data_IF_268341238027
#
_entry.id   IF_268341238027
#
_cell.length_a   1.000
_cell.length_b   1.000
_cell.length_c   1.000
_cell.angle_alpha   90.00
_cell.angle_beta   90.00
_cell.angle_gamma   90.00
#
_symmetry.space_group_name_H-M   'P 1'
#
loop_
_entity.id
_entity.type
_entity.pdbx_description
1 polymer ?
#
# COMPACT_ATOMS: atom_id res chain seq x y z
N UNK A 1 -10.12 -8.33 28.82
CA UNK A 1 -10.25 -7.39 28.13
C UNK A 1 -9.59 -7.35 26.49
N UNK A 2 -10.30 -6.43 25.70
CA UNK A 2 -10.37 -6.89 23.81
C UNK A 2 -9.00 -6.09 24.04
N UNK A 3 -8.15 -6.44 23.15
CA UNK A 3 -6.93 -6.01 22.34
C UNK A 3 -7.43 -4.44 21.61
N UNK A 4 -6.90 -3.52 21.94
CA UNK A 4 -7.24 -2.23 21.41
C UNK A 4 -6.37 -2.44 19.99
N UNK A 5 -7.30 -2.55 18.88
CA UNK A 5 -6.63 -2.79 17.82
C UNK A 5 -7.57 -1.61 16.62
N UNK A 6 -6.91 -0.77 16.11
CA UNK A 6 -7.38 0.36 15.48
C UNK A 6 -6.85 0.48 14.04
N UNK A 7 -6.79 1.01 13.33
CA UNK A 7 -6.63 1.77 12.04
C UNK A 7 -6.81 2.83 12.03
N UNK A 8 -5.68 3.48 11.39
CA UNK A 8 -5.33 4.98 11.67
C UNK A 8 -3.76 5.74 10.53
N UNK A 9 -4.26 6.46 10.63
CA UNK A 9 -3.29 6.85 9.88
C UNK A 9 -1.66 7.04 10.60
N UNK A 10 -0.71 6.99 10.05
CA UNK A 10 0.61 6.82 10.41
C UNK A 10 1.20 8.53 11.23
N UNK A 11 1.79 8.44 12.34
CA UNK A 11 2.48 9.86 12.33
C UNK A 11 3.80 9.59 12.35
N UNK A 12 5.00 10.30 12.84
CA UNK A 12 6.33 10.48 12.65
C UNK A 12 6.71 9.64 13.86
N UNK A 13 6.12 8.94 14.23
CA UNK A 13 6.50 8.02 16.25
C UNK A 13 5.97 7.13 15.28
N UNK A 14 5.51 6.74 14.40
CA UNK A 14 5.29 5.05 13.60
C UNK A 14 6.67 4.47 12.86
N UNK A 15 6.89 5.24 12.74
CA UNK A 15 8.70 4.90 11.55
C UNK A 15 9.17 3.93 12.05
N UNK A 16 9.58 3.61 13.21
CA UNK A 16 10.24 2.62 13.83
C UNK A 16 9.46 1.23 13.46
N UNK A 17 8.07 1.20 13.97
CA UNK A 17 7.39 0.30 13.76
C UNK A 17 7.31 -0.35 11.64
N UNK A 18 7.04 0.94 11.26
CA UNK A 18 6.63 0.90 9.50
C UNK A 18 7.72 0.03 9.07
N UNK A 19 9.55 0.64 9.74
CA UNK A 19 10.22 -0.09 9.25
C UNK A 19 10.34 -1.37 9.56
N UNK A 20 10.01 -2.01 10.85
CA UNK A 20 9.94 -3.48 11.20
C UNK A 20 9.49 -3.98 10.62
N UNK A 21 8.49 -3.64 9.97
CA UNK A 21 7.53 -4.39 9.33
C UNK A 21 8.08 -4.36 7.47
N UNK A 22 8.39 -3.02 6.85
CA UNK A 22 8.77 -3.61 5.29
C UNK A 22 10.33 -4.11 5.54
N UNK A 23 11.52 -3.26 6.01
CA UNK A 23 13.06 -4.31 5.99
C UNK A 23 12.87 -5.84 5.58
N UNK A 24 11.83 -6.55 6.45
CA UNK A 24 12.18 -7.79 6.23
C UNK A 24 12.24 -8.15 4.69
N UNK A 25 10.54 -7.79 4.26
CA UNK A 25 10.33 -7.78 2.70
C UNK A 25 11.27 -7.08 1.88
N UNK A 26 11.64 -6.17 2.12
CA UNK A 26 12.86 -5.23 1.20
C UNK A 26 13.71 -6.22 1.09
N UNK A 27 14.75 -7.13 1.84
CA UNK A 27 15.45 -7.96 1.99
C UNK A 27 14.89 -9.27 0.59
N UNK A 28 13.88 -9.57 0.91
CA UNK A 28 13.46 -10.61 -0.03
C UNK A 28 13.07 -10.22 -1.30
N UNK A 29 13.53 -8.28 -1.31
CA UNK A 29 12.64 -8.05 -2.95
C UNK A 29 11.56 -8.16 -3.31
N UNK A 30 10.66 -8.37 -2.24
CA UNK A 30 8.71 -8.36 -2.50
C UNK A 30 8.61 -7.04 -2.12
N UNK A 31 9.57 -5.78 -1.72
CA UNK A 31 9.35 -4.83 -1.74
C UNK A 31 10.62 -3.50 -2.09
N UNK A 32 10.13 -2.27 -2.50
CA UNK A 32 11.31 -1.29 -3.29
C UNK A 32 11.86 -0.82 -1.53
N UNK A 33 13.14 -0.87 -2.02
CA UNK A 33 13.17 -0.48 -0.31
C UNK A 33 13.60 1.30 -0.43
N UNK A 34 12.92 1.58 0.80
CA UNK A 34 13.12 2.87 1.60
C UNK A 34 13.62 3.92 2.37
N UNK A 35 14.66 4.98 2.39
CA UNK A 35 15.27 5.26 3.58
C UNK A 35 14.39 5.66 4.24
N UNK A 36 14.89 5.47 5.85
CA UNK A 36 14.15 6.23 6.68
C UNK A 36 14.02 7.64 6.43
N UNK A 37 14.40 8.58 5.70
CA UNK A 37 14.54 9.58 5.43
C UNK A 37 13.31 10.21 4.65
N UNK A 38 13.28 9.41 3.55
CA UNK A 38 11.82 9.16 2.82
C UNK A 38 10.81 8.74 3.01
N UNK A 39 11.03 7.76 4.04
CA UNK A 39 9.49 7.75 4.86
C UNK A 39 9.14 8.39 5.77
N UNK A 40 10.12 9.58 6.33
CA UNK A 40 10.02 10.42 7.16
C UNK A 40 9.16 11.76 6.65
N UNK A 41 9.70 12.15 5.20
CA UNK A 41 8.97 12.81 4.10
C UNK A 41 7.46 12.26 3.90
N UNK A 42 7.21 11.41 3.52
CA UNK A 42 6.09 10.62 3.18
C UNK A 42 5.01 10.16 4.10
N UNK A 43 5.14 10.03 5.11
CA UNK A 43 4.59 9.74 6.75
C UNK A 43 2.90 10.04 6.52
N UNK A 44 2.92 11.03 5.40
CA UNK A 44 1.17 11.32 5.43
C UNK A 44 0.81 10.68 4.70
N UNK A 45 1.31 9.94 3.96
CA UNK A 45 0.78 8.84 2.88
C UNK A 45 0.58 7.65 3.52
N UNK A 46 1.02 7.72 5.02
CA UNK A 46 0.32 5.91 5.13
C UNK A 46 -0.57 5.84 6.10
N UNK A 47 -1.16 4.56 5.83
CA UNK A 47 -2.30 4.56 7.07
C UNK A 47 -1.46 3.15 7.67
N UNK A 48 -1.63 2.86 8.91
CA UNK A 48 -1.13 2.05 9.73
C UNK A 48 -2.39 0.54 10.58
N UNK A 49 -2.36 -0.08 10.36
CA UNK A 49 -2.97 -0.91 12.08
C UNK A 49 -1.89 -1.17 13.59
N UNK A 50 -2.76 -0.64 14.22
CA UNK A 50 -2.33 -0.77 15.33
C UNK A 50 -2.74 -1.58 16.80
N UNK A 51 -1.83 -2.27 17.31
CA UNK A 51 -2.43 -3.62 17.76
C UNK A 51 -1.39 -3.12 19.51
N UNK A 52 -2.33 -2.82 20.28
CA UNK A 52 -1.55 -2.86 22.21
C UNK A 52 -0.57 -2.28 22.01
N UNK A 53 -0.16 -0.85 20.78
CA UNK A 53 0.67 -0.03 21.10
C UNK A 53 1.87 -0.71 20.09
N UNK A 54 1.53 -1.89 19.48
CA UNK A 54 2.56 -2.12 18.13
C UNK A 54 2.25 -1.88 16.66
N UNK A 55 2.97 -1.71 15.81
CA UNK A 55 2.48 -1.68 14.25
C UNK A 55 2.26 -3.19 13.66
N UNK A 56 1.18 -3.36 13.03
CA UNK A 56 1.12 -4.67 12.95
C UNK A 56 0.96 -4.64 11.16
N UNK A 57 0.72 -3.52 10.90
CA UNK A 57 0.32 -3.72 9.09
C UNK A 57 0.24 -2.06 8.81
N UNK A 58 0.68 -1.96 7.52
CA UNK A 58 0.94 -0.99 6.62
C UNK A 58 0.73 -0.93 5.45
N UNK A 59 0.33 0.22 4.84
CA UNK A 59 0.33 0.56 3.55
C UNK A 59 -0.11 2.06 3.49
N UNK A 60 0.65 2.32 1.82
CA UNK A 60 0.32 3.90 1.21
C UNK A 60 -0.15 4.24 -0.02
N UNK A 61 -0.65 5.22 0.59
CA UNK A 61 -1.60 5.79 -0.83
C UNK A 61 -0.79 7.08 -1.73
N UNK A 62 -0.35 6.71 -2.66
CA UNK A 62 0.40 7.60 -3.42
C UNK A 62 -0.63 8.60 -4.94
N UNK A 63 -1.16 9.52 -4.34
CA UNK A 63 -1.91 9.89 -5.68
C UNK A 63 -0.88 10.70 -6.70
N UNK A 64 -1.63 10.35 -7.73
CA UNK A 64 -1.71 10.99 -9.28
C UNK A 64 -2.88 11.84 -9.21
N UNK A 65 -3.15 12.79 -9.11
CA UNK A 65 -4.41 13.92 -9.03
C UNK A 65 -5.02 14.71 -10.55
N UNK A 66 -3.47 14.40 -11.52
CA UNK A 66 -3.47 14.95 -12.91
C UNK A 66 -4.11 13.76 -13.88
N UNK A 67 -4.25 12.54 -13.51
CA UNK A 67 -4.69 11.05 -14.03
C UNK A 67 -5.77 11.09 -13.31
N UNK A 68 -6.10 11.43 -12.24
CA UNK A 68 -6.80 10.53 -11.04
C UNK A 68 -7.26 9.12 -11.15
N UNK A 69 -5.51 8.39 -10.82
CA UNK A 69 -5.19 7.53 -10.27
C UNK A 69 -4.26 7.58 -9.29
N UNK A 70 -4.56 6.44 -7.73
CA UNK A 70 -3.64 6.27 -7.49
C UNK A 70 -2.91 4.96 -6.98
N UNK A 71 -1.94 5.07 -6.22
CA UNK A 71 -0.89 3.57 -5.91
C UNK A 71 -1.19 3.28 -4.91
N UNK A 72 -1.37 1.74 -4.49
CA UNK A 72 -1.25 1.38 -3.47
C UNK A 72 -0.17 0.88 -3.69
N UNK A 73 0.64 1.38 -1.99
CA UNK A 73 1.92 0.56 -2.39
C UNK A 73 2.21 0.29 -0.70
N UNK A 74 3.66 -0.11 -0.44
CA UNK A 74 4.20 -0.86 0.34
C UNK A 74 3.44 -1.83 1.93
N UNK A 75 2.68 -2.33 1.10
CA UNK A 75 1.87 -3.06 1.96
C UNK A 75 2.53 -4.13 2.72
N UNK A 76 2.09 -4.24 4.08
CA UNK A 76 3.04 -5.04 4.70
C UNK A 76 2.16 -5.68 5.61
N UNK A 77 2.05 -6.64 6.61
CA UNK A 77 1.28 -7.32 7.64
C UNK A 77 2.16 -8.10 8.26
N UNK A 78 2.37 -7.91 9.51
CA UNK A 78 3.32 -8.74 10.84
C UNK A 78 2.80 -10.25 10.16
N UNK A 79 3.51 -11.06 10.08
CA UNK A 79 4.01 -12.74 10.42
C UNK A 79 2.57 -13.32 10.99
N UNK A 80 2.45 -12.58 12.20
CA UNK A 80 1.66 -13.25 13.40
C UNK A 80 0.28 -13.04 12.59
N UNK A 81 0.51 -12.31 12.46
CA UNK A 81 -1.49 -11.29 11.88
C UNK A 81 -1.73 -11.75 10.12
N UNK A 82 -0.78 -12.07 9.18
CA UNK A 82 -1.27 -12.63 8.29
C UNK A 82 -2.43 -13.48 7.74
N UNK A 83 -2.82 -14.45 8.64
CA UNK A 83 -4.27 -15.24 8.06
C UNK A 83 -5.70 -14.61 8.72
N UNK A 84 -5.39 -13.42 8.98
CA UNK A 84 -6.45 -12.94 9.04
C UNK A 84 -6.46 -11.23 8.33
N UNK A 85 -7.70 -10.58 8.58
CA UNK A 85 -7.90 -9.79 7.20
C UNK A 85 -7.46 -8.78 7.05
N UNK A 86 -6.49 -8.02 8.00
CA UNK A 86 -5.98 -7.00 8.06
C UNK A 86 -5.35 -6.55 6.30
N UNK A 87 -5.28 -7.17 5.72
CA UNK A 87 -4.47 -6.72 4.19
C UNK A 87 -6.14 -6.12 3.45
N UNK A 88 -6.83 -6.08 4.03
CA UNK A 88 -8.20 -6.03 3.54
C UNK A 88 -8.50 -4.82 3.99
N UNK A 89 -8.28 -4.76 5.93
CA UNK A 89 -8.89 -3.18 6.19
C UNK A 89 -8.48 -2.32 5.31
N UNK A 90 -7.24 -2.72 5.47
CA UNK A 90 -5.99 -1.42 4.54
C UNK A 90 -6.58 -1.24 3.04
N UNK A 91 -6.78 -2.38 2.36
CA UNK A 91 -7.20 -2.01 0.96
C UNK A 91 -8.55 -0.89 1.31
N UNK A 92 -9.60 -1.42 2.04
CA UNK A 92 -10.91 -0.43 2.34
C UNK A 92 -10.62 0.56 2.81
N UNK A 93 -9.53 1.15 3.41
CA UNK A 93 -9.19 2.45 4.39
C UNK A 93 -8.77 3.12 2.96
N UNK A 94 -7.81 3.02 2.67
CA UNK A 94 -6.64 3.12 1.56
C UNK A 94 -8.38 3.66 -0.17
N UNK A 95 -8.60 2.48 -0.40
CA UNK A 95 -9.95 2.95 -1.51
C UNK A 95 -10.79 3.70 -0.71
N UNK A 96 -11.15 4.08 0.26
CA UNK A 96 -12.03 5.29 1.04
C UNK A 96 -11.37 6.92 0.43
N UNK A 97 -10.00 6.51 0.90
CA UNK A 97 -9.38 7.83 0.98
C UNK A 97 -9.11 7.97 -0.54
N UNK A 98 -8.72 7.43 -1.37
CA UNK A 98 -8.83 7.68 -2.79
C UNK A 98 -10.02 8.04 -3.46
N UNK A 99 -11.29 7.71 -2.61
CA UNK A 99 -12.76 8.41 -3.24
C UNK A 99 -12.68 9.58 -2.52
N UNK A 100 -12.26 9.69 -1.41
CA UNK A 100 -12.33 10.93 -0.96
C UNK A 100 -11.80 12.07 -1.86
N UNK A 101 -10.51 11.72 -2.25
CA UNK A 101 -9.28 12.67 -3.21
C UNK A 101 -10.19 13.08 -4.45
N UNK A 102 -11.23 12.15 -5.02
CA UNK A 102 -11.63 12.22 -5.93
C UNK A 102 -10.96 11.41 -7.73
N UNK A 103 -10.22 10.39 -6.68
CA UNK A 103 -9.55 9.46 -7.49
C UNK A 103 -9.96 8.56 -8.11
N UNK A 104 -10.31 7.99 -9.43
CA UNK A 104 -11.07 6.78 -10.21
C UNK A 104 -10.43 5.92 -10.26
N UNK A 105 -9.50 5.63 -9.82
CA UNK A 105 -8.69 3.79 -10.02
C UNK A 105 -7.71 3.87 -9.30
N UNK A 106 -7.26 2.75 -8.59
CA UNK A 106 -6.20 2.51 -7.71
C UNK A 106 -5.27 1.45 -8.73
N UNK A 107 -4.06 1.37 -8.62
CA UNK A 107 -3.05 -0.13 -9.24
C UNK A 107 -2.42 -0.03 -8.03
N UNK A 108 -1.70 -1.26 -7.77
CA UNK A 108 -0.63 -1.47 -7.69
C UNK A 108 0.36 -2.49 -8.63
N UNK A 109 1.44 -2.37 -7.97
CA UNK A 109 3.05 -3.22 -8.32
C UNK A 109 3.49 -3.94 -7.31
N UNK A 110 3.08 -5.62 -8.02
CA UNK A 110 3.26 -6.48 -7.08
C UNK A 110 4.35 -7.50 -7.80
N UNK A 111 4.71 -8.25 -7.06
CA UNK A 111 5.63 -9.33 -7.75
C UNK A 111 5.06 -10.65 -6.81
N UNK A 112 3.89 -10.78 -6.18
CA UNK A 112 3.70 -11.99 -5.68
C UNK A 112 2.32 -12.00 -5.25
N UNK A 113 1.87 -11.21 -4.55
CA UNK A 113 0.39 -10.65 -4.19
C UNK A 113 -0.76 -10.99 -5.56
N UNK A 114 -0.95 -10.80 -6.37
CA UNK A 114 -1.40 -10.94 -7.79
C UNK A 114 -2.79 -11.53 -7.98
N UNK A 115 -2.86 -12.93 -7.12
CA UNK A 115 -3.92 -13.26 -6.80
C UNK A 115 -5.10 -13.01 -5.97
N UNK A 116 -4.45 -12.43 -4.54
CA UNK A 116 -5.33 -11.89 -3.51
C UNK A 116 -5.74 -10.46 -4.18
N UNK A 117 -5.11 -9.40 -4.87
CA UNK A 117 -5.87 -8.44 -5.68
C UNK A 117 -6.53 -9.01 -6.32
N UNK A 118 -6.58 -9.64 -7.22
CA UNK A 118 -7.67 -10.48 -8.22
C UNK A 118 -8.67 -10.71 -7.75
N UNK A 119 -8.75 -11.32 -6.74
CA UNK A 119 -10.11 -11.67 -6.00
C UNK A 119 -10.62 -10.62 -5.57
N UNK A 120 -9.85 -9.35 -5.28
CA UNK A 120 -10.38 -8.07 -4.90
C UNK A 120 -10.98 -6.95 -5.54
N UNK A 121 -11.33 -7.50 -6.90
CA UNK A 121 -11.89 -6.74 -8.24
C UNK A 121 -10.80 -5.73 -8.70
N UNK A 122 -9.40 -6.73 -8.80
CA UNK A 122 -7.89 -5.63 -9.89
C UNK A 122 -7.86 -7.17 -10.78
N UNK A 123 -7.67 -6.20 -12.51
CA UNK A 123 -7.01 -6.71 -13.04
C UNK A 123 -5.60 -6.23 -13.88
N UNK A 124 -5.22 -7.41 -14.47
CA UNK A 124 -4.31 -7.21 -14.88
C UNK A 124 -3.88 -5.86 -16.21
N UNK A 125 -2.76 -5.09 -16.10
CA UNK A 125 -2.99 -4.11 -17.12
C UNK A 125 -1.47 -3.75 -17.48
N UNK A 126 -1.34 -3.08 -18.52
CA UNK A 126 -0.03 -3.01 -19.05
C UNK A 126 1.25 -1.78 -18.67
N UNK A 127 2.31 -1.34 -18.52
CA UNK A 127 2.84 -0.26 -18.18
C UNK A 127 2.14 1.12 -18.57
N UNK A 128 2.29 0.93 -19.34
CA UNK A 128 1.47 2.61 -20.62
C UNK A 128 0.51 2.78 -19.82
N UNK A 129 -0.34 2.05 -18.67
CA UNK A 129 -1.50 2.75 -17.75
C UNK A 129 -1.11 3.83 -16.76
N UNK A 130 0.00 3.25 -16.26
CA UNK A 130 0.70 4.25 -14.97
C UNK A 130 0.83 5.42 -15.56
N UNK A 131 0.46 6.38 -13.95
CA UNK A 131 0.94 7.92 -14.54
C UNK A 131 2.35 8.16 -14.80
N UNK A 132 2.94 9.08 -15.86
CA UNK A 132 3.87 9.29 -16.23
C UNK A 132 4.97 9.39 -15.13
N UNK A 133 4.85 9.77 -13.90
CA UNK A 133 6.23 10.29 -13.25
C UNK A 133 6.30 8.30 -12.88
N UNK A 134 5.04 7.83 -12.62
CA UNK A 134 5.48 6.08 -12.10
C UNK A 134 6.09 5.32 -13.03
N UNK A 135 5.73 5.85 -14.82
CA UNK A 135 6.25 5.19 -15.91
C UNK A 135 7.79 5.25 -15.69
N UNK A 136 7.93 6.51 -15.41
CA UNK A 136 9.27 6.76 -16.19
C UNK A 136 10.82 5.73 -14.73
N UNK A 137 9.77 5.62 -13.63
CA UNK A 137 10.64 4.68 -12.51
C UNK A 137 9.83 3.14 -12.74
N UNK A 138 9.51 2.46 -13.33
CA UNK A 138 9.14 1.23 -13.30
C UNK A 138 10.29 0.51 -13.79
N UNK A 139 10.97 -0.43 -12.65
CA UNK A 139 11.80 -1.37 -12.60
C UNK A 139 11.02 -2.81 -13.29
N UNK A 140 11.53 -2.71 -14.88
CA UNK A 140 11.39 -4.14 -15.81
C UNK A 140 12.15 -5.43 -14.84
N UNK A 141 13.26 -5.20 -14.42
CA UNK A 141 14.19 -6.20 -13.82
C UNK A 141 13.69 -6.74 -12.29
N UNK A 142 12.53 -6.08 -12.00
CA UNK A 142 11.97 -6.77 -10.94
C UNK A 142 10.48 -7.56 -11.53
N UNK A 143 10.22 -6.63 -12.24
CA UNK A 143 9.06 -7.56 -12.90
C UNK A 143 7.51 -7.76 -12.18
N UNK A 144 7.87 -6.42 -11.70
CA UNK A 144 6.28 -6.73 -10.73
C UNK A 144 5.28 -6.17 -12.17
N UNK A 145 3.81 -7.24 -11.78
CA UNK A 145 2.63 -6.98 -12.12
C UNK A 145 2.02 -5.81 -11.98
N UNK A 146 1.84 -4.75 -13.23
CA UNK A 146 -0.07 -4.07 -12.73
C UNK A 146 -0.81 -4.33 -12.97
N UNK A 147 -1.78 -4.08 -11.82
CA UNK A 147 -2.85 -4.29 -11.45
C UNK A 147 -3.10 -3.09 -10.89
N UNK A 148 -4.82 -3.15 -11.61
CA UNK A 148 -5.85 -1.83 -11.82
C UNK A 148 -7.24 -2.49 -11.32
N UNK A 149 -7.88 -1.04 -10.63
CA UNK A 149 -9.13 -1.46 -10.06
C UNK A 149 -9.87 -0.14 -10.10
N UNK A 150 -11.27 -0.42 -10.73
CA UNK A 150 -11.83 0.71 -10.70
C UNK A 150 -12.75 1.55 -9.27
N UNK A 151 -12.18 2.78 -9.03
CA UNK A 151 -12.84 2.86 -7.70
C UNK A 151 -14.58 3.65 -8.18
N UNK A 152 -15.83 2.62 -7.29
CA UNK A 152 -16.98 3.10 -7.40
C UNK A 152 -17.22 4.67 -6.69
N UNK A 153 -18.11 5.19 -7.08
CA UNK A 153 -18.60 6.40 -6.63
C UNK A 153 -19.42 6.45 -5.37
N UNK A 154 -19.53 5.30 -4.51
CA UNK A 154 -20.33 5.62 -3.28
C UNK A 154 -19.76 5.52 -2.67
#
# INVERSE_FOLDING_TARGET
MESAEQVRRATINDIGGILALIRPLEQQGILVRRSREQLEMEIDKFTIIERDNMTIACAALYPFPDEQIGEMACVAVHPDYRSSSRGEMLLTRIAQQARRMGLKKLFVLTTRSIHWFQERGFTPAEVDILPNQKKALYNYQRRSKVLICELSDS
#
